data_IF_952325575657
#
_entry.id   IF_952325575657
#
_cell.length_a   1.000
_cell.length_b   1.000
_cell.length_c   1.000
_cell.angle_alpha   90.00
_cell.angle_beta   90.00
_cell.angle_gamma   90.00
#
_symmetry.space_group_name_H-M   'P 1'
#
loop_
_entity.id
_entity.type
_entity.pdbx_description
1 polymer ?
#
# COMPACT_ATOMS: atom_id res chain seq x y z
N UNK A 1 23.07 -31.55 3.86
CA UNK A 1 24.51 -31.96 4.30
C UNK A 1 25.77 -32.62 4.04
N UNK A 2 27.00 -32.53 3.93
CA UNK A 2 28.08 -33.04 3.96
C UNK A 2 28.92 -33.16 5.24
N UNK A 3 28.80 -34.71 5.17
CA UNK A 3 29.14 -35.37 6.65
C UNK A 3 31.03 -35.65 5.94
N UNK A 4 32.03 -34.79 7.11
CA UNK A 4 33.58 -35.08 6.28
C UNK A 4 33.77 -35.95 8.01
N UNK A 5 34.32 -37.66 7.34
CA UNK A 5 35.01 -38.17 8.88
C UNK A 5 36.24 -37.34 8.51
N UNK A 6 37.05 -36.77 9.49
CA UNK A 6 38.14 -36.22 9.66
C UNK A 6 38.89 -37.18 10.66
N UNK A 7 40.07 -37.71 10.26
CA UNK A 7 40.97 -38.58 11.55
C UNK A 7 42.19 -38.12 11.43
N UNK A 8 42.57 -36.81 10.60
CA UNK A 8 43.75 -36.65 11.07
C UNK A 8 43.77 -34.63 11.11
N UNK A 9 44.55 -33.97 11.98
CA UNK A 9 44.14 -32.26 12.31
C UNK A 9 45.23 -31.71 11.57
N UNK A 10 45.53 -31.99 10.53
CA UNK A 10 45.99 -31.62 9.06
C UNK A 10 45.42 -31.88 7.89
N UNK A 11 44.25 -32.62 8.13
CA UNK A 11 43.13 -32.92 7.14
C UNK A 11 42.37 -31.56 7.84
N UNK A 12 41.81 -31.43 8.47
CA UNK A 12 40.99 -30.43 9.46
C UNK A 12 41.29 -28.73 8.83
N UNK A 13 42.66 -28.32 9.04
CA UNK A 13 43.34 -27.10 8.72
C UNK A 13 43.29 -27.36 7.10
N UNK A 14 43.13 -28.26 6.46
CA UNK A 14 43.22 -28.13 4.95
C UNK A 14 41.60 -28.05 4.34
N UNK A 15 40.52 -28.90 4.90
CA UNK A 15 39.09 -28.69 4.29
C UNK A 15 39.04 -27.07 5.01
N UNK A 16 39.24 -26.45 5.78
CA UNK A 16 39.13 -24.98 6.61
C UNK A 16 39.19 -24.16 5.76
N UNK A 17 40.58 -24.01 5.09
CA UNK A 17 40.96 -23.15 4.16
C UNK A 17 40.46 -23.60 2.99
N UNK A 18 39.86 -24.61 2.25
CA UNK A 18 39.02 -24.91 1.21
C UNK A 18 37.92 -24.64 0.98
N UNK A 19 37.03 -24.55 2.24
CA UNK A 19 35.83 -23.73 2.82
C UNK A 19 35.80 -22.10 2.71
N UNK A 20 36.66 -21.60 3.22
CA UNK A 20 37.36 -20.11 3.18
C UNK A 20 37.59 -20.03 1.96
N UNK A 21 38.01 -20.75 0.73
CA UNK A 21 38.50 -20.34 -0.54
C UNK A 21 37.52 -19.74 -1.65
N UNK A 22 36.35 -21.37 -1.53
CA UNK A 22 35.08 -21.84 -2.13
C UNK A 22 34.49 -20.15 -1.83
N UNK A 23 33.72 -19.71 -0.30
CA UNK A 23 33.37 -18.66 -0.26
C UNK A 23 33.98 -16.95 -1.02
N UNK A 24 35.33 -17.11 -1.05
CA UNK A 24 36.30 -16.30 -1.61
C UNK A 24 35.75 -16.18 -2.84
N UNK A 25 35.70 -17.28 -3.36
CA UNK A 25 35.43 -17.25 -5.19
C UNK A 25 33.90 -17.18 -5.21
N UNK A 26 32.73 -17.57 -4.47
CA UNK A 26 31.69 -16.99 -5.09
C UNK A 26 31.16 -15.14 -4.96
N UNK A 27 31.90 -14.78 -3.62
CA UNK A 27 31.98 -13.19 -3.63
C UNK A 27 32.81 -12.93 -4.69
N UNK A 28 33.56 -13.18 -5.43
CA UNK A 28 34.71 -12.67 -6.48
C UNK A 28 33.67 -12.59 -7.60
N UNK A 29 32.74 -14.03 -7.84
CA UNK A 29 31.91 -13.81 -8.84
C UNK A 29 30.78 -12.98 -8.48
N UNK A 30 30.49 -12.44 -7.93
CA UNK A 30 29.22 -11.57 -7.74
C UNK A 30 29.73 -10.10 -7.95
N UNK A 31 31.33 -10.08 -7.11
CA UNK A 31 32.16 -8.70 -7.52
C UNK A 31 32.71 -8.54 -8.83
N UNK A 32 32.81 -9.25 -9.74
CA UNK A 32 32.90 -9.40 -10.87
C UNK A 32 32.11 -9.43 -11.94
N UNK A 33 30.70 -9.28 -11.55
CA UNK A 33 29.70 -8.86 -12.11
C UNK A 33 29.36 -7.01 -12.14
N UNK A 34 30.41 -6.82 -11.43
CA UNK A 34 29.72 -5.23 -11.20
C UNK A 34 29.19 -4.24 -9.91
N UNK A 35 28.79 -5.87 -8.93
CA UNK A 35 28.01 -5.25 -7.70
C UNK A 35 28.79 -4.34 -6.98
N UNK A 36 28.20 -3.46 -6.64
CA UNK A 36 28.56 -2.52 -5.28
C UNK A 36 28.17 -2.67 -4.06
N UNK A 37 26.90 -3.12 -4.13
CA UNK A 37 26.16 -3.39 -3.57
C UNK A 37 25.16 -4.64 -3.21
N UNK A 38 25.54 -5.06 -1.96
CA UNK A 38 24.78 -6.56 -1.67
C UNK A 38 23.91 -6.93 -0.43
N UNK A 39 22.43 -7.03 -1.14
CA UNK A 39 21.56 -7.15 0.48
C UNK A 39 21.64 -8.83 0.02
N UNK A 40 21.40 -9.73 1.34
CA UNK A 40 21.22 -10.86 1.55
C UNK A 40 20.23 -11.02 2.83
N UNK A 41 19.12 -11.71 2.45
CA UNK A 41 18.23 -12.43 3.64
C UNK A 41 18.65 -13.10 4.83
N UNK A 42 19.98 -13.95 4.61
CA UNK A 42 20.36 -14.85 5.38
C UNK A 42 21.30 -13.70 5.86
N UNK A 43 21.79 -14.50 6.84
CA UNK A 43 23.08 -13.72 7.67
C UNK A 43 24.24 -13.27 6.49
N UNK A 44 25.61 -12.83 6.26
CA UNK A 44 26.78 -12.62 5.91
C UNK A 44 27.73 -13.16 7.08
N UNK A 45 28.97 -13.65 7.53
CA UNK A 45 29.83 -14.34 7.95
C UNK A 45 30.33 -12.94 8.19
N UNK A 46 31.58 -13.41 9.16
CA UNK A 46 32.47 -12.13 9.19
C UNK A 46 33.66 -12.08 8.64
N UNK A 47 34.14 -12.87 8.31
CA UNK A 47 34.94 -12.98 6.91
C UNK A 47 34.67 -12.87 5.78
N UNK A 48 33.53 -12.94 5.43
CA UNK A 48 32.89 -12.51 3.99
C UNK A 48 32.59 -11.03 3.96
N UNK A 49 32.16 -10.66 5.54
CA UNK A 49 32.20 -8.95 5.05
C UNK A 49 33.20 -8.30 5.27
N UNK A 50 34.55 -8.74 5.63
CA UNK A 50 36.09 -8.55 5.21
C UNK A 50 36.32 -8.26 4.21
N UNK A 51 36.03 -9.55 3.23
CA UNK A 51 35.88 -9.49 2.21
C UNK A 51 35.68 -8.21 1.52
N UNK A 52 34.22 -7.78 1.53
CA UNK A 52 33.77 -7.31 1.10
C UNK A 52 33.92 -5.46 1.66
N UNK A 53 34.61 -5.38 2.74
CA UNK A 53 34.92 -4.43 2.69
C UNK A 53 36.16 -3.69 2.09
N UNK A 54 36.92 -4.59 2.24
CA UNK A 54 38.53 -5.04 1.46
C UNK A 54 38.16 -4.36 0.08
N UNK A 55 37.21 -4.67 -0.55
CA UNK A 55 36.73 -5.05 -1.97
C UNK A 55 35.88 -3.78 -2.25
N UNK A 56 35.62 -2.87 -1.18
CA UNK A 56 34.91 -1.48 -1.24
C UNK A 56 33.19 -1.61 -1.69
N UNK A 57 32.57 -2.41 -1.26
CA UNK A 57 31.23 -3.02 -1.36
C UNK A 57 30.46 -3.11 -0.37
N UNK A 58 29.24 -2.50 -0.20
CA UNK A 58 28.20 -2.16 1.00
C UNK A 58 27.62 -3.83 0.89
N UNK A 59 27.67 -4.50 2.01
CA UNK A 59 27.36 -5.85 2.52
C UNK A 59 25.98 -5.61 3.67
N UNK A 60 24.52 -6.08 3.26
CA UNK A 60 23.57 -5.84 4.16
C UNK A 60 23.35 -7.31 4.20
N UNK A 61 23.13 -7.93 5.30
CA UNK A 61 22.55 -9.28 5.76
C UNK A 61 21.08 -9.03 6.79
N UNK A 62 20.39 -9.68 6.67
CA UNK A 62 19.43 -10.51 7.62
C UNK A 62 17.92 -9.22 6.49
N UNK A 63 17.96 -9.06 5.59
CA UNK A 63 17.35 -8.24 4.67
C UNK A 63 16.07 -8.74 4.78
N UNK A 64 14.46 -8.46 4.64
CA UNK A 64 13.61 -9.14 4.75
C UNK A 64 13.31 -10.00 3.57
N UNK A 65 12.77 -10.62 2.78
CA UNK A 65 12.30 -11.52 1.80
C UNK A 65 11.44 -10.28 1.20
N UNK A 66 10.05 -10.10 1.44
CA UNK A 66 9.60 -9.00 0.90
C UNK A 66 10.00 -7.35 0.07
N UNK A 67 11.26 -7.01 0.95
CA UNK A 67 11.73 -6.14 0.84
C UNK A 67 12.92 -6.22 -0.44
N UNK A 68 12.90 -7.02 -0.32
CA UNK A 68 13.98 -7.78 -1.97
C UNK A 68 13.48 -7.59 -2.77
N UNK A 69 11.98 -8.35 -2.49
CA UNK A 69 11.60 -8.31 -3.83
C UNK A 69 10.44 -7.11 -4.09
N UNK A 70 10.74 -6.16 -3.80
CA UNK A 70 10.24 -4.70 -3.64
C UNK A 70 11.64 -4.09 -4.31
N UNK A 71 12.83 -4.42 -3.54
CA UNK A 71 13.81 -3.59 -4.27
C UNK A 71 14.10 -3.63 -5.78
N UNK A 72 13.89 -5.06 -5.83
CA UNK A 72 14.57 -6.07 -7.48
C UNK A 72 13.32 -4.78 -8.34
N UNK A 73 12.27 -4.92 -8.08
CA UNK A 73 11.10 -4.55 -8.88
C UNK A 73 11.62 -2.79 -9.08
N UNK A 74 12.12 -1.86 -8.22
CA UNK A 74 12.28 -0.84 -7.90
C UNK A 74 14.12 -0.77 -8.81
N UNK A 75 14.62 -1.51 -8.15
CA UNK A 75 15.71 -1.06 -9.39
C UNK A 75 16.37 -2.64 -10.51
N UNK A 76 15.02 -2.75 -10.88
CA UNK A 76 14.60 -3.44 -12.29
C UNK A 76 16.21 -4.98 -12.11
N UNK A 77 16.40 -5.32 -10.80
CA UNK A 77 17.05 -6.25 -10.67
C UNK A 77 16.39 -7.70 -10.45
N UNK A 78 16.78 -8.39 -10.50
CA UNK A 78 16.25 -10.28 -9.51
C UNK A 78 16.94 -10.75 -8.65
N UNK A 79 16.16 -11.45 -7.57
CA UNK A 79 16.68 -11.82 -6.31
C UNK A 79 17.11 -13.02 -6.93
N UNK A 80 18.27 -13.91 -6.46
CA UNK A 80 18.67 -14.73 -6.53
C UNK A 80 19.05 -15.68 -5.44
N UNK A 81 18.60 -16.79 -5.73
CA UNK A 81 18.52 -17.56 -4.36
C UNK A 81 19.80 -18.88 -5.20
N UNK A 82 20.14 -18.47 -5.80
CA UNK A 82 21.04 -20.04 -6.02
C UNK A 82 22.33 -19.38 -7.26
N UNK A 83 23.88 -19.63 -6.64
CA UNK A 83 24.75 -19.28 -8.08
C UNK A 83 25.30 -20.32 -9.05
N UNK A 84 24.69 -20.95 -8.68
CA UNK A 84 24.38 -22.03 -9.78
C UNK A 84 23.41 -22.06 -10.40
N UNK A 85 24.04 -22.43 -11.96
CA UNK A 85 23.38 -22.03 -13.39
C UNK A 85 22.73 -23.93 -13.68
N UNK A 86 21.81 -23.90 -14.48
CA UNK A 86 21.59 -25.09 -15.15
C UNK A 86 22.53 -26.30 -15.79
N UNK A 87 23.73 -25.43 -16.10
CA UNK A 87 25.05 -26.68 -16.76
C UNK A 87 25.53 -26.64 -15.81
N UNK A 88 25.69 -26.37 -14.15
CA UNK A 88 26.19 -26.66 -13.00
C UNK A 88 27.73 -25.78 -13.04
N UNK A 89 27.65 -24.58 -13.44
CA UNK A 89 28.73 -23.47 -13.22
C UNK A 89 28.18 -22.40 -12.39
N UNK A 90 29.10 -22.14 -11.17
CA UNK A 90 28.74 -21.23 -10.69
C UNK A 90 29.29 -19.73 -11.68
N UNK A 91 28.25 -19.02 -11.69
CA UNK A 91 27.99 -17.95 -12.59
C UNK A 91 27.33 -16.56 -11.64
N UNK A 92 27.49 -15.56 -11.63
CA UNK A 92 26.69 -13.86 -11.66
C UNK A 92 26.09 -13.40 -12.55
N UNK A 93 25.18 -13.37 -13.43
CA UNK A 93 24.89 -12.50 -14.48
C UNK A 93 24.78 -11.42 -14.23
N UNK A 94 25.25 -10.39 -15.03
CA UNK A 94 25.12 -8.94 -15.27
C UNK A 94 23.41 -8.48 -15.30
N UNK A 95 22.58 -9.44 -15.78
CA UNK A 95 21.37 -9.15 -16.31
C UNK A 95 20.71 -9.29 -15.02
N UNK A 96 21.20 -10.31 -13.83
CA UNK A 96 20.46 -9.45 -12.63
C UNK A 96 20.42 -8.80 -11.44
N UNK A 97 21.66 -7.98 -12.00
CA UNK A 97 21.54 -6.36 -11.28
C UNK A 97 20.91 -4.92 -11.67
N UNK A 98 20.24 -5.20 -10.30
CA UNK A 98 19.63 -3.68 -10.18
C UNK A 98 19.87 -2.42 -10.19
N UNK A 99 19.82 -1.51 -10.84
CA UNK A 99 20.26 -0.31 -10.70
C UNK A 99 19.46 0.85 -9.94
N UNK A 100 20.25 1.54 -8.99
CA UNK A 100 19.98 2.92 -8.62
C UNK A 100 21.45 4.08 -8.56
N UNK A 101 20.83 5.33 -8.83
CA UNK A 101 21.79 6.77 -8.90
C UNK A 101 22.84 6.26 -7.66
N UNK A 102 22.24 6.31 -6.75
CA UNK A 102 22.98 6.53 -5.22
C UNK A 102 22.22 5.78 -4.20
N UNK A 103 23.45 4.81 -3.51
CA UNK A 103 23.05 3.95 -2.02
C UNK A 103 23.72 4.40 -0.87
N UNK A 104 23.20 4.91 -0.34
CA UNK A 104 23.51 5.31 1.08
C UNK A 104 23.41 4.85 2.28
N UNK A 105 24.00 4.94 3.23
CA UNK A 105 23.83 4.91 4.59
C UNK A 105 23.72 6.04 5.58
N UNK A 106 22.24 6.47 5.81
CA UNK A 106 21.93 7.74 6.38
C UNK A 106 21.78 7.38 7.97
N UNK A 107 22.13 8.39 8.83
CA UNK A 107 21.39 8.01 10.40
C UNK A 107 20.20 9.24 10.06
N UNK A 108 19.09 8.61 11.07
CA UNK A 108 17.44 9.36 11.18
C UNK A 108 17.80 8.85 12.86
N UNK A 109 17.89 10.17 13.44
CA UNK A 109 17.66 9.78 14.92
C UNK A 109 18.68 8.99 15.50
N UNK A 110 18.14 7.89 16.23
CA UNK A 110 19.17 6.87 16.57
C UNK A 110 19.31 5.66 15.65
N UNK A 111 18.21 5.51 14.51
CA UNK A 111 19.09 4.24 13.84
C UNK A 111 19.54 4.76 12.42
N UNK A 112 20.42 3.48 11.76
CA UNK A 112 21.13 3.58 10.97
C UNK A 112 19.95 2.84 9.59
N UNK A 113 19.76 3.55 8.67
CA UNK A 113 18.93 3.47 7.32
C UNK A 113 19.57 3.36 6.06
N UNK A 114 19.89 2.65 5.07
CA UNK A 114 19.91 2.53 4.05
C UNK A 114 19.09 2.71 3.03
N UNK A 115 19.70 4.22 1.74
CA UNK A 115 19.22 4.53 1.06
C UNK A 115 19.15 4.44 -0.01
N UNK A 116 18.19 3.70 -1.03
CA UNK A 116 18.05 3.59 -2.61
C UNK A 116 17.38 4.68 -3.24
N UNK A 117 18.04 5.54 -3.39
CA UNK A 117 17.92 6.76 -4.46
C UNK A 117 17.83 6.58 -5.43
N UNK A 118 16.72 6.79 -6.36
CA UNK A 118 16.86 7.35 -7.55
C UNK A 118 16.91 5.86 -8.33
N UNK A 119 15.84 4.58 -8.13
CA UNK A 119 16.20 3.40 -8.56
C UNK A 119 15.39 3.82 -10.38
N UNK A 120 15.85 2.82 -11.12
CA UNK A 120 15.85 2.47 -12.49
C UNK A 120 13.87 2.52 -12.87
N UNK A 121 13.40 1.87 -11.98
CA UNK A 121 12.31 1.62 -11.77
C UNK A 121 11.31 2.03 -10.96
N UNK A 122 9.91 2.88 -11.04
CA UNK A 122 9.21 3.57 -9.94
C UNK A 122 8.23 2.24 -9.72
N UNK A 123 8.17 0.90 -9.95
CA UNK A 123 6.87 -0.23 -9.59
C UNK A 123 6.70 -0.45 -8.16
N UNK A 124 7.97 0.04 -7.07
CA UNK A 124 8.09 0.10 -6.06
C UNK A 124 8.94 1.31 -5.36
N UNK A 125 8.17 1.68 -4.35
CA UNK A 125 8.37 3.34 -3.78
C UNK A 125 8.10 3.04 -1.96
N UNK A 126 9.20 3.53 -1.62
CA UNK A 126 9.18 3.62 0.00
C UNK A 126 8.27 4.81 0.71
N UNK A 127 7.59 5.30 1.30
CA UNK A 127 7.21 6.23 2.22
C UNK A 127 7.73 6.53 3.76
N UNK A 128 8.67 7.03 4.00
CA UNK A 128 9.38 7.23 5.69
C UNK A 128 8.62 8.32 5.89
N UNK A 129 7.62 7.81 6.82
CA UNK A 129 7.30 8.61 8.19
C UNK A 129 8.07 8.93 9.38
N UNK A 130 7.58 10.49 9.88
CA UNK A 130 8.35 10.87 10.91
C UNK A 130 6.99 11.79 11.47
N UNK A 131 7.36 11.37 13.03
CA UNK A 131 6.07 11.74 13.96
C UNK A 131 7.02 11.89 15.19
N UNK A 132 6.24 12.91 16.14
CA UNK A 132 6.95 12.86 17.25
C UNK A 132 6.57 11.83 18.43
N UNK A 133 5.69 10.91 18.12
CA UNK A 133 5.54 10.17 18.75
C UNK A 133 5.47 8.68 18.34
N UNK A 134 5.04 7.60 18.57
CA UNK A 134 4.75 6.30 18.02
C UNK A 134 3.54 6.16 17.65
N UNK A 135 2.24 6.32 18.77
CA UNK A 135 0.87 7.04 18.57
C UNK A 135 0.45 7.89 17.67
N UNK A 136 1.62 8.95 17.34
CA UNK A 136 1.22 9.91 15.63
C UNK A 136 1.83 9.39 14.79
N UNK A 137 2.18 8.07 14.72
CA UNK A 137 2.97 7.65 13.49
C UNK A 137 2.11 6.40 13.10
N UNK A 138 1.53 5.69 14.34
CA UNK A 138 0.74 4.70 14.16
C UNK A 138 -0.63 5.58 12.81
N UNK A 139 -1.55 6.30 13.94
CA UNK A 139 -2.14 7.35 13.52
C UNK A 139 -2.11 7.95 11.89
N UNK A 140 -1.12 8.37 11.81
CA UNK A 140 -0.29 8.82 10.30
C UNK A 140 -0.26 7.42 9.65
N UNK A 141 0.35 6.47 9.67
CA UNK A 141 -0.45 5.02 8.62
C UNK A 141 -1.40 4.88 8.65
N UNK A 142 -2.11 4.62 9.37
CA UNK A 142 -3.34 4.21 8.77
C UNK A 142 -4.51 5.43 8.51
N UNK A 143 -4.11 6.21 8.52
CA UNK A 143 -4.37 7.65 7.60
C UNK A 143 -4.02 7.26 6.39
N UNK A 144 -2.94 7.39 5.80
CA UNK A 144 -2.37 7.15 4.70
C UNK A 144 -2.49 5.70 4.32
N UNK A 145 -2.59 4.39 4.85
CA UNK A 145 -2.59 3.18 4.22
C UNK A 145 -4.69 3.67 3.67
N UNK A 146 -5.27 4.41 4.70
CA UNK A 146 -6.41 4.54 4.12
C UNK A 146 -6.74 5.25 3.19
N UNK A 147 -5.73 6.61 2.51
CA UNK A 147 -6.20 7.16 1.63
C UNK A 147 -5.57 6.42 0.34
N UNK A 148 -4.69 5.61 0.33
CA UNK A 148 -3.34 4.89 -0.39
C UNK A 148 -5.02 3.71 -0.97
N UNK A 149 -5.98 3.13 -0.04
CA UNK A 149 -6.48 2.01 -0.47
C UNK A 149 -7.81 2.96 -0.99
N UNK A 150 -8.18 3.85 -0.59
CA UNK A 150 -9.24 4.91 -1.47
C UNK A 150 -9.00 5.25 -2.38
N UNK A 151 -7.96 5.28 -3.02
CA UNK A 151 -7.24 5.91 -4.16
C UNK A 151 -7.29 4.57 -5.18
N UNK A 152 -6.59 3.66 -4.68
CA UNK A 152 -6.65 2.04 -5.07
C UNK A 152 -7.68 1.51 -5.75
N UNK A 153 -9.18 1.72 -5.08
CA UNK A 153 -10.24 1.49 -5.39
C UNK A 153 -11.19 2.61 -6.45
N UNK A 154 -10.72 3.42 -6.28
CA UNK A 154 -10.89 4.51 -7.71
C UNK A 154 -10.31 4.18 -8.63
N UNK A 155 -8.94 3.67 -8.71
CA UNK A 155 -8.69 3.53 -10.05
C UNK A 155 -8.87 2.06 -10.38
N UNK A 156 -9.42 1.01 -9.48
CA UNK A 156 -10.44 -0.75 -10.16
C UNK A 156 -11.52 -0.27 -10.96
N UNK A 157 -12.39 1.25 -9.80
CA UNK A 157 -13.65 1.34 -10.55
C UNK A 157 -13.99 2.14 -11.20
N UNK A 158 -14.90 1.47 -12.26
CA UNK A 158 -15.08 2.22 -13.51
C UNK A 158 -15.68 3.80 -13.27
N UNK A 159 -16.27 4.15 -12.03
CA UNK A 159 -17.47 5.09 -11.74
C UNK A 159 -17.08 5.54 -10.33
N UNK A 160 -17.60 6.88 -10.31
CA UNK A 160 -17.22 7.51 -9.06
C UNK A 160 -18.17 8.05 -8.16
N UNK A 161 -19.03 8.27 -7.30
CA UNK A 161 -19.90 8.67 -6.48
C UNK A 161 -19.33 10.21 -5.42
N UNK A 162 -20.49 10.98 -5.58
CA UNK A 162 -20.30 11.94 -4.87
C UNK A 162 -20.55 11.94 -3.77
N UNK A 163 -19.26 12.60 -2.69
CA UNK A 163 -19.77 12.25 -1.11
C UNK A 163 -20.61 13.52 -0.41
N UNK A 164 -20.49 13.61 0.69
CA UNK A 164 -21.45 14.89 1.47
C UNK A 164 -22.56 14.36 1.70
N UNK A 165 -23.11 13.04 2.14
CA UNK A 165 -24.44 12.93 1.47
C UNK A 165 -24.89 13.06 0.48
N UNK A 166 -24.39 13.14 -0.54
CA UNK A 166 -25.09 13.58 -1.77
C UNK A 166 -26.18 12.27 -2.04
N UNK A 167 -25.40 10.97 -2.48
CA UNK A 167 -26.02 9.41 -2.63
C UNK A 167 -27.10 9.24 -1.89
N UNK A 168 -26.51 9.47 -0.63
CA UNK A 168 -27.81 9.12 0.43
C UNK A 168 -29.26 9.31 0.15
N UNK A 169 -28.77 11.09 0.15
CA UNK A 169 -30.22 11.68 -0.09
C UNK A 169 -31.05 11.70 -1.54
N UNK A 170 -30.39 11.28 -2.60
CA UNK A 170 -30.55 10.96 -3.69
C UNK A 170 -31.45 10.20 -3.78
N UNK A 171 -31.06 8.98 -3.24
CA UNK A 171 -31.38 7.29 -2.67
C UNK A 171 -32.42 7.52 -2.02
N UNK A 172 -32.55 8.37 -1.08
CA UNK A 172 -33.96 8.70 -0.27
C UNK A 172 -34.71 9.27 -1.02
N UNK A 173 -34.51 10.15 -1.75
CA UNK A 173 -35.85 10.67 -2.50
C UNK A 173 -36.69 9.93 -3.38
N UNK A 174 -35.18 9.18 -4.28
CA UNK A 174 -36.07 8.11 -5.33
C UNK A 174 -37.04 6.90 -4.68
N UNK A 175 -36.44 6.52 -3.59
CA UNK A 175 -37.30 5.83 -2.74
C UNK A 175 -38.62 6.02 -2.22
N UNK A 176 -38.36 7.44 -1.93
CA UNK A 176 -39.65 8.05 -0.99
C UNK A 176 -40.50 7.71 -2.60
N UNK A 177 -40.65 7.99 -3.34
CA UNK A 177 -41.36 8.72 -4.59
C UNK A 177 -41.92 7.08 -5.32
N UNK A 178 -40.84 6.12 -5.32
CA UNK A 178 -40.85 4.63 -5.69
C UNK A 178 -42.18 3.90 -4.87
N UNK A 179 -41.80 4.43 -3.32
CA UNK A 179 -42.71 3.91 -2.30
C UNK A 179 -44.28 4.45 -2.27
N UNK A 180 -44.17 5.26 -2.87
CA UNK A 180 -45.55 6.24 -2.95
C UNK A 180 -46.62 5.44 -3.94
N UNK A 181 -45.63 4.81 -5.04
CA UNK A 181 -46.61 4.20 -6.60
C UNK A 181 -46.96 2.47 -5.95
N UNK A 182 -45.93 2.41 -4.60
CA UNK A 182 -46.28 1.01 -4.53
C UNK A 182 -47.90 0.98 -3.39
N UNK A 183 -48.45 2.19 -3.08
CA UNK A 183 -49.72 2.58 -2.47
C UNK A 183 -50.53 1.95 -3.71
N UNK A 184 -51.13 0.37 -3.60
CA UNK A 184 -52.84 0.40 -3.79
C UNK A 184 -54.16 0.82 -4.08
N UNK A 185 -54.46 0.98 -5.34
CA UNK A 185 -55.79 1.79 -5.77
C UNK A 185 -57.16 1.32 -4.68
N UNK A 186 -56.86 0.61 -3.61
CA UNK A 186 -58.10 0.61 -2.41
C UNK A 186 -57.60 1.17 -1.30
N UNK A 187 -58.37 1.84 -0.99
CA UNK A 187 -58.41 2.61 0.15
C UNK A 187 -58.43 1.34 1.54
N UNK A 188 -57.44 0.86 1.39
CA UNK A 188 -56.92 0.33 2.74
C UNK A 188 -55.25 0.90 2.79
N UNK A 189 -55.02 1.15 4.25
CA UNK A 189 -54.19 2.05 4.37
C UNK A 189 -52.87 1.39 4.12
N UNK A 190 -51.42 2.49 3.92
CA UNK A 190 -50.05 1.76 3.74
C UNK A 190 -49.95 0.10 4.06
N UNK A 191 -49.66 -0.24 2.21
CA UNK A 191 -49.05 -1.70 2.51
C UNK A 191 -47.89 -1.87 3.05
N UNK A 192 -47.50 -2.92 3.45
CA UNK A 192 -46.87 -3.24 4.75
C UNK A 192 -45.19 -3.23 3.73
N UNK A 193 -44.99 -3.27 2.50
CA UNK A 193 -43.85 -2.75 1.79
C UNK A 193 -43.24 -1.68 1.61
N UNK A 194 -44.75 -0.75 1.30
CA UNK A 194 -44.56 0.71 1.87
C UNK A 194 -43.73 1.04 2.73
N UNK A 195 -44.14 0.80 3.99
CA UNK A 195 -43.70 1.03 5.19
C UNK A 195 -41.94 0.90 5.03
N UNK A 196 -42.18 -0.58 4.91
CA UNK A 196 -40.58 -0.70 4.68
C UNK A 196 -39.51 -0.16 4.11
N UNK A 197 -40.34 0.62 2.89
CA UNK A 197 -39.47 1.40 1.87
C UNK A 197 -39.61 2.36 2.27
N UNK A 198 -40.08 3.37 3.26
CA UNK A 198 -40.30 4.55 3.65
C UNK A 198 -38.99 4.56 5.24
N UNK A 199 -39.40 3.52 5.74
CA UNK A 199 -38.37 3.40 7.02
C UNK A 199 -36.88 3.09 6.36
N UNK A 200 -36.74 1.91 5.21
CA UNK A 200 -35.06 2.32 4.95
C UNK A 200 -35.06 3.64 4.12
N UNK A 201 -35.53 3.91 3.59
CA UNK A 201 -34.81 5.71 2.81
C UNK A 201 -34.93 6.63 3.60
N UNK A 202 -35.66 6.32 5.10
CA UNK A 202 -35.12 7.21 6.22
C UNK A 202 -33.92 7.53 6.81
N UNK A 203 -33.45 6.08 6.83
CA UNK A 203 -32.63 5.46 7.73
C UNK A 203 -31.18 5.73 6.78
N UNK A 204 -31.40 5.99 5.67
CA UNK A 204 -29.90 6.57 4.90
C UNK A 204 -29.73 7.99 5.24
N UNK A 205 -30.93 8.98 6.06
CA UNK A 205 -30.65 10.37 6.37
C UNK A 205 -29.70 9.99 7.15
N UNK A 206 -29.38 8.83 8.15
CA UNK A 206 -28.84 8.41 9.27
C UNK A 206 -26.98 9.63 9.14
N UNK A 207 -26.34 9.01 7.84
CA UNK A 207 -25.03 9.76 7.30
C UNK A 207 -24.97 10.98 6.95
N UNK A 208 -25.64 11.46 6.45
CA UNK A 208 -25.37 13.19 6.22
C UNK A 208 -26.39 13.98 7.53
N UNK A 209 -27.24 13.56 8.63
CA UNK A 209 -27.35 13.80 9.82
C UNK A 209 -26.14 13.74 10.38
N UNK A 210 -25.71 12.81 10.61
CA UNK A 210 -24.45 12.91 11.92
C UNK A 210 -23.02 14.29 11.01
N UNK A 211 -22.90 13.80 9.91
CA UNK A 211 -22.53 14.61 9.52
C UNK A 211 -22.18 16.37 9.36
N UNK A 212 -23.76 16.52 9.73
CA UNK A 212 -24.06 17.76 9.42
C UNK A 212 -24.08 18.16 11.52
N UNK A 213 -24.45 17.21 12.34
CA UNK A 213 -24.07 17.47 13.88
C UNK A 213 -22.62 17.49 13.91
N UNK A 214 -21.46 16.91 13.64
CA UNK A 214 -20.43 16.83 14.05
C UNK A 214 -19.62 17.69 13.26
N UNK A 215 -20.47 18.60 12.57
CA UNK A 215 -19.88 20.04 12.37
C UNK A 215 -20.45 21.02 12.98
N UNK A 216 -21.29 20.61 14.13
CA UNK A 216 -22.28 21.89 14.58
C UNK A 216 -22.78 22.68 13.97
N UNK A 217 -23.56 21.88 12.54
CA UNK A 217 -24.41 23.05 12.12
C UNK A 217 -26.01 22.11 12.74
N UNK A 218 -27.34 23.19 11.69
CA UNK A 218 -28.19 22.63 11.97
C UNK A 218 -29.09 21.44 11.26
N UNK A 219 -28.67 19.77 11.20
CA UNK A 219 -29.07 18.93 10.72
C UNK A 219 -30.23 19.34 10.00
N UNK A 220 -30.96 19.55 10.66
CA UNK A 220 -32.91 19.52 10.42
C UNK A 220 -32.71 20.38 9.13
N UNK A 221 -32.27 21.65 8.82
CA UNK A 221 -32.32 22.79 7.77
C UNK A 221 -31.68 22.14 6.59
N UNK A 222 -30.03 21.83 6.99
CA UNK A 222 -29.29 21.13 5.91
C UNK A 222 -29.88 20.22 5.52
N UNK A 223 -30.71 19.32 5.97
CA UNK A 223 -30.94 17.98 5.34
C UNK A 223 -32.57 18.37 4.53
N UNK A 224 -33.10 19.50 5.03
CA UNK A 224 -34.35 19.41 4.09
C UNK A 224 -33.84 20.38 3.00
N UNK A 225 -32.92 21.33 3.06
CA UNK A 225 -32.57 21.94 1.58
C UNK A 225 -32.05 21.17 0.55
N UNK A 226 -30.98 20.02 1.19
CA UNK A 226 -30.12 19.00 -0.06
C UNK A 226 -31.61 17.90 -0.37
N UNK A 227 -32.92 17.58 0.80
CA UNK A 227 -33.50 17.13 0.07
C UNK A 227 -34.31 17.76 -1.14
N UNK A 228 -34.84 19.10 -0.87
CA UNK A 228 -35.76 19.78 -1.50
C UNK A 228 -34.68 20.04 -2.98
N UNK A 229 -33.19 20.15 -2.54
CA UNK A 229 -32.44 20.21 -4.11
C UNK A 229 -32.49 18.92 -4.77
N UNK A 230 -32.38 17.72 -4.15
CA UNK A 230 -32.61 16.42 -5.38
C UNK A 230 -33.82 15.65 -5.17
N UNK A 231 -34.61 16.33 -4.85
CA UNK A 231 -36.01 16.48 -5.22
C UNK A 231 -36.16 16.90 -6.71
N UNK A 232 -35.68 18.35 -6.73
CA UNK A 232 -35.40 19.03 -7.69
C UNK A 232 -34.60 18.54 -9.01
N UNK A 233 -33.76 17.82 -8.52
CA UNK A 233 -33.17 17.24 -9.77
C UNK A 233 -33.46 15.79 -10.54
N UNK A 234 -34.41 15.17 -9.38
CA UNK A 234 -35.16 13.73 -10.38
C UNK A 234 -36.86 14.30 -11.14
N UNK A 235 -37.06 15.52 -10.48
CA UNK A 235 -38.87 15.62 -11.12
C UNK A 235 -39.08 17.03 -11.87
N UNK A 236 -37.56 18.07 -11.76
CA UNK A 236 -37.80 18.58 -13.23
C UNK A 236 -37.09 18.71 -13.79
N UNK A 237 -37.30 18.63 -15.54
CA UNK A 237 -36.31 19.14 -16.77
C UNK A 237 -35.49 20.55 -16.52
N UNK A 238 -34.19 19.76 -16.83
CA UNK A 238 -33.11 21.14 -16.93
C UNK A 238 -32.64 21.61 -15.64
N UNK A 239 -32.34 20.49 -14.45
CA UNK A 239 -31.95 20.70 -13.14
C UNK A 239 -31.36 19.41 -12.78
N UNK A 240 -31.25 18.42 -13.81
CA UNK A 240 -30.58 17.38 -13.00
C UNK A 240 -29.04 17.39 -12.65
N UNK A 241 -28.40 18.07 -12.86
CA UNK A 241 -26.89 18.61 -12.17
C UNK A 241 -27.09 18.61 -10.58
N UNK A 242 -28.15 18.73 -10.32
CA UNK A 242 -28.28 19.01 -9.23
C UNK A 242 -28.00 18.02 -8.19
N UNK A 243 -27.99 16.70 -9.06
CA UNK A 243 -28.21 15.09 -8.55
C UNK A 243 -26.38 14.99 -7.76
N UNK A 244 -25.52 16.11 -7.97
CA UNK A 244 -24.45 15.77 -7.90
C UNK A 244 -24.05 16.99 -6.01
N UNK A 245 -25.36 17.62 -6.03
CA UNK A 245 -24.94 18.51 -4.60
C UNK A 245 -25.23 17.32 -2.82
N UNK A 246 -23.82 18.31 -2.60
CA UNK A 246 -23.66 17.60 -1.28
C UNK A 246 -23.75 18.77 -0.14
N UNK A 247 -23.48 18.23 1.43
CA UNK A 247 -23.19 18.94 2.62
C UNK A 247 -22.29 19.84 1.90
N UNK A 248 -21.79 21.18 1.74
CA UNK A 248 -20.37 21.78 2.50
C UNK A 248 -20.71 21.99 3.98
N UNK A 249 -19.41 21.33 4.64
CA UNK A 249 -19.78 21.24 5.94
C UNK A 249 -19.18 22.49 6.77
N UNK A 250 -17.87 22.93 5.48
CA UNK A 250 -16.98 24.02 6.45
C UNK A 250 -18.32 25.53 6.70
N UNK A 251 -18.81 25.93 5.55
CA UNK A 251 -19.66 26.96 5.18
C UNK A 251 -20.92 26.50 5.45
N UNK A 252 -21.39 25.43 6.03
CA UNK A 252 -22.64 25.24 6.45
C UNK A 252 -24.20 25.33 5.22
N UNK A 253 -23.63 24.88 4.03
CA UNK A 253 -24.67 24.95 3.38
C UNK A 253 -24.89 23.30 2.19
#
# INVERSE_FOLDING_TARGET
SFQVEITKASELEAVREREIEEVHNRINLILKAGANVILCSGGIDDLCLKYLIESNTIGVRRVRRSELDQIAKATGGSVVTSLGNLEGKEEYEQSNLGYAEEVAEERIADDEALFIKKPKSTQAVSILLRGPSDYALDEMERSLNDSIHSLQSTLESDGIVVGGGAVDVAVNVAIEEWARTMGGSSGEGASREQLAAELWASSLLTIPKTLALNAAKDATELIAQLRAVHSKSQKEEGFQDLRFYGLDLINGK
#
